data_IF_761858022170
#
_entry.id   IF_761858022170
#
_cell.length_a   1.000
_cell.length_b   1.000
_cell.length_c   1.000
_cell.angle_alpha   90.00
_cell.angle_beta   90.00
_cell.angle_gamma   90.00
#
_symmetry.space_group_name_H-M   'P 1'
#
loop_
_entity.id
_entity.type
_entity.pdbx_description
1 polymer ?
#
# COMPACT_ATOMS: atom_id res chain seq x y z
N UNK A 1 -2.91 -4.86 27.99
CA UNK A 1 -1.58 -4.31 27.63
C UNK A 1 -1.64 -4.37 25.99
N UNK A 2 -0.82 -3.30 24.98
CA UNK A 2 -0.15 -3.73 24.00
C UNK A 2 0.17 -4.88 23.58
N UNK A 3 0.47 -5.16 22.44
CA UNK A 3 1.23 -6.51 22.07
C UNK A 3 2.63 -6.08 21.75
N UNK A 4 3.65 -6.61 22.79
CA UNK A 4 4.96 -6.23 22.19
C UNK A 4 5.12 -7.08 21.18
N UNK A 5 4.41 -7.35 20.16
CA UNK A 5 5.13 -8.13 19.00
C UNK A 5 4.12 -7.72 18.07
N UNK A 6 4.04 -6.86 16.85
CA UNK A 6 3.31 -7.59 15.62
C UNK A 6 2.85 -9.08 15.42
N UNK A 7 1.60 -8.80 14.91
CA UNK A 7 0.50 -10.31 15.42
C UNK A 7 1.33 -10.86 13.83
N UNK A 8 1.21 -12.40 13.52
CA UNK A 8 1.72 -13.34 12.30
C UNK A 8 0.40 -14.23 12.49
N UNK A 9 0.69 -14.76 11.55
CA UNK A 9 0.18 -16.10 10.55
C UNK A 9 0.55 -16.77 11.92
N UNK A 10 -0.86 -17.62 12.51
CA UNK A 10 -0.88 -18.66 13.76
C UNK A 10 -1.02 -17.97 14.53
N UNK A 11 -1.02 -16.84 15.05
CA UNK A 11 -1.31 -16.10 16.08
C UNK A 11 -2.94 -16.16 16.01
N UNK A 12 -3.48 -16.53 17.66
CA UNK A 12 -4.76 -16.75 18.09
C UNK A 12 -5.27 -15.31 18.46
N UNK A 13 -6.34 -14.68 18.05
CA UNK A 13 -7.47 -13.94 18.09
C UNK A 13 -8.57 -14.54 19.28
N UNK A 14 -8.45 -13.83 20.73
CA UNK A 14 -9.61 -14.39 21.68
C UNK A 14 -10.38 -13.51 21.90
N UNK A 15 -12.01 -13.32 22.08
CA UNK A 15 -12.46 -12.64 22.21
C UNK A 15 -13.73 -13.13 23.33
N UNK A 16 -13.67 -13.21 24.54
CA UNK A 16 -14.20 -13.09 25.95
C UNK A 16 -15.92 -12.35 25.88
N UNK A 17 -16.50 -13.09 25.75
CA UNK A 17 -18.62 -12.53 25.96
C UNK A 17 -18.88 -12.53 27.10
N UNK A 18 -19.15 -11.50 27.98
CA UNK A 18 -19.60 -11.99 28.89
C UNK A 18 -21.10 -11.26 29.35
N UNK A 19 -22.14 -11.70 29.13
CA UNK A 19 -23.45 -10.80 29.30
C UNK A 19 -24.02 -10.70 30.83
N UNK A 20 -24.24 -9.24 31.11
CA UNK A 20 -24.79 -8.52 31.71
C UNK A 20 -26.41 -7.95 31.71
N UNK A 21 -27.07 -8.80 32.85
CA UNK A 21 -28.31 -8.20 32.92
C UNK A 21 -28.94 -6.73 33.60
N UNK A 22 -27.92 -6.46 33.61
CA UNK A 22 -27.98 -4.85 34.76
C UNK A 22 -27.43 -5.37 36.11
N UNK A 23 -27.43 -6.22 36.98
CA UNK A 23 -27.54 -6.93 38.49
C UNK A 23 -25.82 -7.73 37.99
N UNK A 24 -26.17 -8.89 36.84
CA UNK A 24 -24.96 -9.63 37.75
C UNK A 24 -24.69 -10.35 36.09
N UNK A 25 -23.29 -10.62 36.06
CA UNK A 25 -22.55 -11.13 35.25
C UNK A 25 -23.92 -12.60 34.63
N UNK A 26 -23.73 -13.16 33.47
CA UNK A 26 -23.99 -14.25 33.34
C UNK A 26 -22.43 -15.52 32.76
N UNK A 27 -22.74 -16.35 32.53
CA UNK A 27 -21.69 -17.36 31.76
C UNK A 27 -21.10 -16.57 30.55
N UNK A 28 -19.43 -16.75 30.47
CA UNK A 28 -18.84 -15.63 29.38
C UNK A 28 -18.82 -17.31 28.17
N UNK A 29 -18.50 -16.99 27.21
CA UNK A 29 -18.56 -17.27 25.96
C UNK A 29 -16.69 -17.03 25.36
N UNK A 30 -16.12 -17.77 24.78
CA UNK A 30 -14.80 -17.47 24.25
C UNK A 30 -14.80 -18.18 22.95
N UNK A 31 -14.20 -16.74 22.02
CA UNK A 31 -14.41 -16.95 20.55
C UNK A 31 -13.07 -16.94 19.98
N UNK A 32 -12.33 -18.29 19.30
CA UNK A 32 -11.01 -17.91 19.52
C UNK A 32 -10.79 -17.96 17.68
N UNK A 33 -10.20 -17.19 17.01
CA UNK A 33 -9.71 -17.26 15.48
C UNK A 33 -8.58 -17.84 15.60
N UNK A 34 -7.95 -18.18 14.32
CA UNK A 34 -6.77 -18.28 14.04
C UNK A 34 -6.39 -17.31 12.42
N UNK A 35 -5.17 -16.51 12.48
CA UNK A 35 -4.49 -15.78 11.99
C UNK A 35 -4.03 -16.78 10.53
N UNK A 36 -5.00 -16.88 9.43
CA UNK A 36 -4.43 -17.56 8.33
C UNK A 36 -3.61 -17.56 7.21
N UNK A 37 -3.95 -15.61 7.40
CA UNK A 37 -3.41 -15.16 6.56
C UNK A 37 -3.16 -13.22 6.77
N UNK A 38 -1.52 -12.94 6.03
CA UNK A 38 -1.09 -11.46 6.92
C UNK A 38 -1.27 -10.62 5.57
N UNK A 39 -1.47 -8.96 5.36
CA UNK A 39 -1.79 -8.40 3.99
C UNK A 39 -0.36 -8.28 3.71
N UNK A 40 0.00 -8.06 2.26
CA UNK A 40 1.10 -7.59 1.88
C UNK A 40 1.87 -6.04 2.42
N UNK A 41 3.09 -6.16 2.73
CA UNK A 41 3.79 -5.11 2.98
C UNK A 41 4.04 -4.18 1.83
N UNK A 42 3.58 -2.93 1.70
CA UNK A 42 4.67 -1.84 1.12
C UNK A 42 5.65 -1.19 1.69
N UNK A 43 6.61 -0.94 0.82
CA UNK A 43 8.02 -0.74 1.60
C UNK A 43 7.92 1.18 0.45
N UNK A 44 7.82 2.28 1.29
CA UNK A 44 7.55 3.20 0.70
C UNK A 44 9.37 3.91 0.60
N UNK A 45 10.05 4.32 -0.60
CA UNK A 45 11.08 5.06 -0.85
C UNK A 45 11.61 6.34 -1.67
N UNK A 46 10.21 6.53 -2.04
CA UNK A 46 9.89 7.73 -3.00
C UNK A 46 11.33 7.95 -3.56
N UNK A 47 11.92 6.82 -4.65
CA UNK A 47 12.66 6.83 -5.11
C UNK A 47 12.35 6.85 -6.38
N UNK A 48 12.25 7.97 -7.41
CA UNK A 48 11.32 7.92 -8.45
C UNK A 48 12.38 8.65 -9.42
N UNK A 49 12.45 8.34 -11.08
CA UNK A 49 13.33 8.65 -12.31
C UNK A 49 12.80 9.35 -12.80
N UNK A 50 12.96 10.87 -13.28
CA UNK A 50 12.22 11.39 -14.43
C UNK A 50 12.76 12.32 -15.43
N UNK A 51 12.94 11.88 -16.61
CA UNK A 51 13.59 12.19 -18.08
C UNK A 51 13.33 13.44 -18.52
N UNK A 52 11.94 13.88 -17.83
CA UNK A 52 11.56 15.10 -18.96
C UNK A 52 10.50 14.52 -19.36
N UNK A 53 9.95 13.39 -19.63
CA UNK A 53 9.18 13.00 -20.46
C UNK A 53 8.68 11.80 -19.72
N UNK A 54 8.88 10.70 -19.18
CA UNK A 54 8.34 9.87 -18.52
C UNK A 54 8.88 9.50 -17.09
N UNK A 55 7.77 9.42 -16.00
CA UNK A 55 8.36 9.48 -14.80
C UNK A 55 8.25 8.07 -14.52
N UNK A 56 8.65 7.30 -13.75
CA UNK A 56 9.29 6.21 -13.94
C UNK A 56 9.73 5.38 -11.85
N UNK A 57 9.06 4.55 -11.20
CA UNK A 57 8.42 4.41 -10.30
C UNK A 57 8.50 3.20 -9.96
N UNK A 58 9.58 2.73 -9.09
CA UNK A 58 9.16 1.05 -8.81
C UNK A 58 8.20 0.73 -7.50
N UNK A 59 7.47 0.03 -7.08
CA UNK A 59 7.22 0.10 -6.49
C UNK A 59 7.12 -1.17 -5.54
N UNK A 60 7.91 -1.13 -4.13
CA UNK A 60 8.37 -2.32 -3.78
C UNK A 60 7.06 -2.80 -2.52
N UNK A 61 6.69 -3.73 -2.54
CA UNK A 61 6.47 -5.36 -1.80
C UNK A 61 6.73 -6.10 -1.12
N UNK A 62 6.22 -6.53 -0.14
CA UNK A 62 6.59 -7.68 0.53
C UNK A 62 5.77 -8.99 1.23
N UNK A 63 5.72 -10.13 0.61
CA UNK A 63 4.44 -10.97 1.82
C UNK A 63 4.96 -11.67 2.83
N UNK A 64 4.22 -11.50 4.59
CA UNK A 64 5.03 -11.76 5.09
C UNK A 64 4.86 -13.64 5.25
N UNK A 65 3.82 -14.17 4.32
CA UNK A 65 3.00 -15.45 3.86
C UNK A 65 4.17 -15.72 2.77
N UNK A 66 4.50 -14.73 1.86
CA UNK A 66 5.25 -15.65 0.62
C UNK A 66 4.45 -15.67 0.01
N UNK A 67 3.26 -15.29 -0.39
CA UNK A 67 2.21 -15.00 -1.07
C UNK A 67 2.77 -14.44 -2.57
N UNK A 68 2.11 -14.82 -3.69
CA UNK A 68 2.79 -13.98 -4.86
C UNK A 68 1.48 -12.95 -4.81
N UNK A 69 2.66 -11.59 -5.15
CA UNK A 69 1.90 -10.17 -5.14
C UNK A 69 0.98 -10.16 -6.70
N UNK A 70 0.18 -9.09 -6.94
CA UNK A 70 0.05 -8.23 -8.09
C UNK A 70 -0.57 -7.19 -7.59
N UNK A 71 -0.34 -6.22 -8.81
CA UNK A 71 -0.16 -4.55 -8.57
C UNK A 71 -1.22 -3.81 -9.37
N UNK A 72 -2.26 -2.80 -9.03
CA UNK A 72 -2.59 -2.01 -10.04
C UNK A 72 -3.03 -0.82 -9.34
N UNK A 73 -3.61 0.15 -10.33
CA UNK A 73 -3.70 1.46 -9.44
C UNK A 73 -5.27 1.56 -9.92
N UNK A 74 -5.68 2.03 -8.57
CA UNK A 74 -7.14 1.96 -8.27
C UNK A 74 -7.17 3.29 -8.37
N UNK A 75 -6.47 4.70 -8.91
CA UNK A 75 -6.41 6.14 -9.46
C UNK A 75 -5.21 6.20 -9.90
N UNK A 76 -5.07 7.19 -11.00
CA UNK A 76 -3.71 7.35 -11.54
C UNK A 76 -4.53 8.47 -12.43
N UNK A 77 -3.37 9.58 -12.94
CA UNK A 77 -3.44 10.52 -14.44
C UNK A 77 -3.50 9.16 -14.96
N UNK A 78 -4.08 10.18 -16.76
CA UNK A 78 -3.94 9.50 -17.83
C UNK A 78 -2.78 8.77 -18.56
N UNK A 79 -2.48 7.57 -19.27
CA UNK A 79 -1.50 7.39 -20.05
C UNK A 79 -0.42 7.01 -18.70
N UNK A 80 -0.60 7.14 -17.33
CA UNK A 80 0.06 6.31 -16.08
C UNK A 80 -0.60 4.58 -16.25
N UNK A 81 0.62 3.58 -16.32
CA UNK A 81 0.16 2.34 -16.02
C UNK A 81 1.21 1.63 -15.17
N UNK A 82 0.65 0.38 -14.63
CA UNK A 82 1.84 -0.23 -13.57
C UNK A 82 1.80 -1.85 -14.12
N UNK A 83 2.74 -2.49 -14.33
CA UNK A 83 3.28 -4.03 -14.55
C UNK A 83 2.52 -4.68 -13.39
N UNK A 84 1.45 -5.70 -13.74
CA UNK A 84 0.77 -6.21 -12.68
C UNK A 84 2.20 -7.43 -11.93
N UNK A 85 3.14 -7.95 -12.42
CA UNK A 85 3.90 -8.37 -12.12
C UNK A 85 5.17 -7.90 -11.18
N UNK A 86 5.69 -6.92 -11.57
CA UNK A 86 7.02 -6.01 -11.21
C UNK A 86 6.61 -5.07 -10.54
N UNK A 87 5.68 -4.69 -10.45
CA UNK A 87 5.40 -2.70 -9.86
C UNK A 87 5.94 -1.64 -10.32
N UNK A 88 6.52 -2.02 -11.41
CA UNK A 88 7.29 -0.55 -11.95
C UNK A 88 6.02 -0.13 -12.65
N UNK A 89 5.71 1.56 -12.63
CA UNK A 89 5.28 2.14 -12.74
C UNK A 89 5.95 3.10 -13.80
N UNK A 90 5.08 3.26 -15.02
CA UNK A 90 5.53 4.01 -16.14
C UNK A 90 4.33 5.25 -16.09
N UNK A 91 4.83 6.57 -16.49
CA UNK A 91 3.54 7.48 -16.59
C UNK A 91 4.45 8.41 -17.74
N UNK A 92 3.72 8.09 -19.12
CA UNK A 92 4.33 9.45 -20.27
C UNK A 92 3.67 11.06 -19.64
N UNK A 93 4.09 11.90 -18.94
CA UNK A 93 3.50 13.13 -18.39
C UNK A 93 3.25 13.85 -19.37
N UNK A 94 2.49 14.41 -20.06
CA UNK A 94 1.79 15.13 -20.91
C UNK A 94 2.84 16.90 -21.08
N UNK A 95 3.18 17.08 -22.07
CA UNK A 95 4.01 18.36 -21.89
C UNK A 95 3.76 19.25 -21.22
N UNK A 96 2.99 19.77 -21.20
CA UNK A 96 1.98 20.76 -20.51
C UNK A 96 1.56 20.52 -19.27
N UNK A 97 1.73 19.40 -18.43
CA UNK A 97 1.83 18.74 -16.99
C UNK A 97 2.60 19.63 -16.38
N UNK A 98 2.30 20.35 -15.52
CA UNK A 98 3.30 20.87 -14.52
C UNK A 98 2.41 21.81 -13.19
N UNK A 99 2.94 20.52 -12.13
CA UNK A 99 1.87 20.61 -10.75
C UNK A 99 1.80 18.99 -9.98
N UNK A 100 0.89 18.76 -9.72
CA UNK A 100 0.90 18.02 -8.34
C UNK A 100 -0.07 16.74 -9.11
N UNK A 101 -0.20 15.72 -8.87
CA UNK A 101 -1.13 14.18 -8.86
C UNK A 101 -1.48 13.69 -8.24
N UNK A 102 -2.38 12.68 -7.74
CA UNK A 102 -2.11 11.39 -6.91
C UNK A 102 -2.63 10.60 -7.41
N UNK A 103 -1.79 9.61 -6.88
CA UNK A 103 -1.93 7.82 -7.52
C UNK A 103 -2.08 7.44 -6.14
N UNK A 104 -3.30 6.09 -6.61
CA UNK A 104 -3.54 4.92 -5.82
C UNK A 104 -2.91 3.55 -5.97
N UNK A 105 -2.11 3.21 -5.19
CA UNK A 105 -1.76 2.09 -5.75
C UNK A 105 -2.13 0.72 -4.80
N UNK A 106 -2.72 -0.27 -5.22
CA UNK A 106 -3.16 -1.44 -4.76
C UNK A 106 -2.19 -2.95 -5.07
N UNK A 107 -1.93 -3.11 -3.64
CA UNK A 107 -0.96 -4.76 -3.71
C UNK A 107 -1.81 -5.75 -4.02
N UNK A 108 -1.95 -6.80 -3.72
CA UNK A 108 -2.89 -7.85 -3.37
C UNK A 108 -2.23 -9.40 -3.48
N UNK A 109 -2.56 -10.11 -2.28
CA UNK A 109 -1.36 -11.37 -2.22
C UNK A 109 -2.92 -12.36 -2.59
N UNK A 110 -3.94 -11.87 -3.30
CA UNK A 110 -4.67 -13.21 -3.52
C UNK A 110 -5.42 -14.05 -2.85
N UNK A 111 -5.12 -13.80 -1.62
CA UNK A 111 -5.65 -14.82 -0.20
C UNK A 111 -6.54 -13.86 0.58
N UNK A 112 -6.53 -12.69 -0.07
CA UNK A 112 -7.65 -11.97 1.04
C UNK A 112 -6.71 -10.53 1.49
N UNK A 113 -5.45 -10.84 1.80
CA UNK A 113 -4.60 -9.37 2.33
C UNK A 113 -4.29 -8.43 1.14
N UNK A 114 -4.78 -7.15 0.97
CA UNK A 114 -4.07 -6.02 0.50
C UNK A 114 -3.81 -4.46 1.05
N UNK A 115 -2.73 -4.14 0.44
CA UNK A 115 -2.30 -2.58 0.80
C UNK A 115 -2.36 -2.23 -0.25
N UNK A 116 -2.91 -0.85 0.38
CA UNK A 116 -2.75 0.54 -0.41
C UNK A 116 -1.96 1.64 0.07
N UNK A 117 -1.49 1.79 -0.99
CA UNK A 117 -0.31 3.51 -0.96
C UNK A 117 -0.94 4.10 -1.73
N UNK A 118 -0.70 5.80 -1.23
CA UNK A 118 -1.20 6.71 -1.65
C UNK A 118 -0.14 7.86 -2.49
N UNK A 119 0.32 7.97 -3.64
CA UNK A 119 1.60 8.75 -4.02
C UNK A 119 0.90 10.30 -4.68
N UNK A 120 1.67 11.18 -3.67
CA UNK A 120 1.80 12.50 -4.47
C UNK A 120 2.87 12.47 -5.57
N UNK A 121 2.66 12.69 -6.25
CA UNK A 121 3.68 13.02 -7.64
C UNK A 121 3.91 14.79 -7.89
N UNK A 122 4.92 15.51 -7.97
CA UNK A 122 4.84 16.71 -7.74
C UNK A 122 6.01 16.49 -9.02
N UNK A 123 5.60 17.26 -10.65
CA UNK A 123 6.54 17.62 -11.37
C UNK A 123 6.80 18.47 -11.69
N UNK A 124 7.77 19.37 -11.99
CA UNK A 124 7.76 21.05 -12.04
C UNK A 124 8.97 21.05 -12.97
N UNK A 125 9.01 21.72 -13.73
CA UNK A 125 9.88 22.01 -15.08
C UNK A 125 11.04 23.15 -14.03
N UNK A 126 11.80 22.44 -13.73
CA UNK A 126 13.20 23.42 -13.46
C UNK A 126 13.43 23.96 -14.89
N UNK A 127 13.23 25.04 -14.61
CA UNK A 127 13.89 26.12 -16.05
C UNK A 127 15.40 25.85 -15.90
N UNK A 128 16.57 26.14 -16.96
CA UNK A 128 17.81 25.95 -17.26
C UNK A 128 18.59 27.24 -16.30
N UNK A 129 19.17 26.70 -15.18
CA UNK A 129 19.84 27.49 -14.83
C UNK A 129 20.69 28.92 -15.45
N UNK A 130 20.48 29.62 -16.30
CA UNK A 130 21.30 30.85 -17.02
C UNK A 130 22.76 31.07 -16.57
N UNK A 131 23.48 30.27 -16.68
CA UNK A 131 24.84 30.51 -16.56
C UNK A 131 25.59 31.69 -16.88
N UNK A 132 24.85 32.94 -16.38
CA UNK A 132 26.01 34.02 -16.82
C UNK A 132 27.43 34.01 -17.33
N UNK A 133 27.55 34.00 -18.43
CA UNK A 133 29.08 34.25 -18.41
C UNK A 133 29.19 35.74 -19.16
#
# INVERSE_FOLDING_TARGET
SALDVPVRRGDKISVKITPLDGKENGPSVVLDREIVNMPPMIVEDNNFEFDGKTYTYQVKASDPDKDSLTYSLKSAPESMWISPTSGLILWDVPKEFNGSTKVSVLVDDGQGGRSEYEMNINIREEKPVEKNM
#
